data_IF_154621234349
#
_entry.id   IF_154621234349
#
_cell.length_a   1.000
_cell.length_b   1.000
_cell.length_c   1.000
_cell.angle_alpha   90.00
_cell.angle_beta   90.00
_cell.angle_gamma   90.00
#
_symmetry.space_group_name_H-M   'P 1'
#
loop_
_entity.id
_entity.type
_entity.pdbx_description
1 polymer ?
#
# COMPACT_ATOMS: atom_id res chain seq x y z
N UNK A 1 -1.61 21.89 -0.78
CA UNK A 1 -1.05 23.06 0.11
C UNK A 1 0.43 22.68 -0.12
N UNK A 2 1.56 23.69 -0.61
CA UNK A 2 3.33 23.48 -0.23
C UNK A 2 3.51 24.75 0.82
N UNK A 3 4.11 23.98 1.48
CA UNK A 3 5.00 25.29 2.52
C UNK A 3 6.59 24.73 2.01
N UNK A 4 7.57 25.91 1.99
CA UNK A 4 8.88 26.19 1.97
C UNK A 4 9.16 26.60 3.11
N UNK A 5 9.33 25.42 4.02
CA UNK A 5 9.91 25.86 5.62
C UNK A 5 11.54 26.68 5.17
N UNK A 6 11.93 26.56 4.84
CA UNK A 6 13.29 27.04 4.03
C UNK A 6 13.67 26.64 2.58
N UNK A 7 14.54 27.93 2.24
CA UNK A 7 15.35 27.36 0.59
C UNK A 7 15.83 25.53 0.61
N UNK A 8 16.32 25.00 1.18
CA UNK A 8 16.22 23.72 1.22
C UNK A 8 15.54 22.30 1.48
N UNK A 9 14.42 22.94 2.12
CA UNK A 9 13.07 22.14 2.81
C UNK A 9 11.71 22.28 2.11
N UNK A 10 10.63 21.37 1.83
CA UNK A 10 9.44 21.81 1.56
C UNK A 10 8.75 20.55 2.02
N UNK A 11 7.43 21.50 2.50
CA UNK A 11 6.60 20.16 2.89
C UNK A 11 5.33 20.45 2.24
N UNK A 12 4.45 19.49 1.84
CA UNK A 12 3.79 19.37 0.93
C UNK A 12 2.28 18.47 1.63
N UNK A 13 0.94 19.05 1.98
CA UNK A 13 0.15 18.59 2.72
C UNK A 13 -0.86 18.72 1.57
N UNK A 14 -1.63 17.41 1.26
CA UNK A 14 -3.05 17.02 0.33
C UNK A 14 -3.78 16.54 1.19
N UNK A 15 -4.90 16.76 1.18
CA UNK A 15 -6.15 16.00 1.35
C UNK A 15 -7.18 15.90 0.17
N UNK A 16 -7.87 14.29 0.15
CA UNK A 16 -8.34 13.89 -0.99
C UNK A 16 -9.44 12.93 -0.61
N UNK A 17 -10.39 13.79 -1.50
CA UNK A 17 -11.97 12.42 -1.57
C UNK A 17 -12.33 12.37 -2.59
N UNK A 18 -12.61 11.06 -2.79
CA UNK A 18 -12.89 10.44 -4.17
C UNK A 18 -14.16 9.19 -3.90
N UNK A 19 -15.16 9.69 -4.70
CA UNK A 19 -16.45 9.29 -4.46
C UNK A 19 -16.32 8.21 -6.16
N UNK A 20 -16.83 7.25 -5.61
CA UNK A 20 -17.11 5.93 -7.09
C UNK A 20 -18.34 5.56 -7.24
N UNK A 21 -18.84 6.02 -8.21
CA UNK A 21 -20.31 5.26 -8.90
C UNK A 21 -19.93 4.44 -10.29
N UNK A 22 -20.89 3.86 -10.02
CA UNK A 22 -20.98 2.47 -11.41
C UNK A 22 -19.69 1.63 -11.26
N UNK A 23 -18.94 1.26 -10.38
CA UNK A 23 -18.28 0.51 -10.36
C UNK A 23 -18.67 -1.03 -10.57
N UNK A 24 -17.48 -1.94 -10.81
CA UNK A 24 -18.21 -3.18 -10.85
C UNK A 24 -18.27 -3.78 -9.48
N UNK A 25 -19.79 -4.65 -9.99
CA UNK A 25 -20.28 -5.36 -8.64
C UNK A 25 -20.65 -6.93 -9.39
N UNK A 26 -19.80 -7.95 -8.61
CA UNK A 26 -20.42 -9.62 -8.86
C UNK A 26 -21.55 -9.37 -8.98
N UNK A 27 -21.86 -10.30 -9.85
CA UNK A 27 -23.62 -10.76 -9.81
C UNK A 27 -23.50 -12.28 -9.39
N UNK A 28 -22.72 -12.65 -9.20
CA UNK A 28 -22.28 -14.13 -8.24
C UNK A 28 -22.89 -13.94 -7.11
N UNK A 29 -22.20 -12.85 -6.48
CA UNK A 29 -22.53 -12.77 -4.60
C UNK A 29 -22.66 -11.25 -4.43
N UNK A 30 -22.76 -10.77 -5.09
CA UNK A 30 -23.06 -9.28 -4.84
C UNK A 30 -21.66 -8.60 -4.29
N UNK A 31 -20.82 -8.74 -4.16
CA UNK A 31 -19.57 -8.38 -3.89
C UNK A 31 -19.00 -7.45 -4.85
N UNK A 32 -18.35 -6.12 -4.21
CA UNK A 32 -17.76 -4.80 -5.45
C UNK A 32 -16.66 -5.81 -5.31
N UNK A 33 -16.29 -5.56 -6.94
CA UNK A 33 -15.06 -6.53 -7.61
C UNK A 33 -13.53 -5.76 -6.87
N UNK A 34 -13.67 -4.47 -6.72
CA UNK A 34 -12.56 -3.82 -5.64
C UNK A 34 -12.47 -3.92 -4.59
N UNK A 35 -13.26 -5.35 -3.90
CA UNK A 35 -13.29 -5.71 -2.41
C UNK A 35 -12.56 -7.00 -2.35
N UNK A 36 -12.22 -7.46 -3.45
CA UNK A 36 -12.06 -8.72 -3.96
C UNK A 36 -10.48 -9.02 -4.03
N UNK A 37 -9.88 -10.27 -4.06
CA UNK A 37 -8.67 -10.60 -4.36
C UNK A 37 -7.54 -10.58 -2.87
N UNK A 38 -8.25 -10.16 -1.84
CA UNK A 38 -7.32 -10.57 -0.53
C UNK A 38 -6.73 -11.84 -0.23
N UNK A 39 -7.24 -12.77 -0.74
CA UNK A 39 -7.34 -14.03 -0.90
C UNK A 39 -6.39 -14.95 -2.07
N UNK A 40 -5.73 -13.98 -3.08
CA UNK A 40 -5.42 -14.16 -3.59
C UNK A 40 -5.93 -15.14 -5.08
N UNK A 41 -7.51 -14.98 -4.61
CA UNK A 41 -7.57 -15.57 -6.21
C UNK A 41 -8.11 -14.64 -7.21
N UNK A 42 -8.40 -15.13 -8.47
CA UNK A 42 -9.01 -14.59 -9.47
C UNK A 42 -9.41 -14.17 -9.40
N UNK A 43 -9.95 -12.26 -9.46
CA UNK A 43 -10.78 -11.54 -9.44
C UNK A 43 -11.17 -11.03 -10.61
N UNK A 44 -12.27 -10.95 -11.42
CA UNK A 44 -12.97 -9.95 -12.86
C UNK A 44 -12.92 -11.01 -13.97
N UNK A 45 -13.11 -12.67 -13.56
CA UNK A 45 -13.49 -13.50 -14.42
C UNK A 45 -14.88 -13.89 -14.53
N UNK A 46 -15.46 -13.52 -13.76
CA UNK A 46 -16.87 -13.11 -13.37
C UNK A 46 -17.96 -12.56 -13.81
N UNK A 47 -19.12 -12.56 -14.20
CA UNK A 47 -20.28 -11.41 -14.96
C UNK A 47 -20.30 -10.67 -13.89
N UNK A 48 -19.90 -9.24 -13.92
CA UNK A 48 -20.62 -8.43 -13.49
C UNK A 48 -21.52 -7.21 -13.51
N UNK A 49 -22.14 -6.39 -12.64
CA UNK A 49 -22.84 -4.98 -13.54
C UNK A 49 -22.08 -3.88 -12.97
N UNK A 50 -22.42 -2.63 -13.56
CA UNK A 50 -22.26 -1.51 -13.08
C UNK A 50 -22.83 -0.56 -12.30
N UNK A 51 -22.91 -0.82 -10.82
CA UNK A 51 -23.74 -0.21 -10.10
C UNK A 51 -23.19 -0.17 -8.57
N UNK A 52 -21.51 -0.97 -7.97
CA UNK A 52 -21.21 -0.27 -7.21
C UNK A 52 -20.57 0.81 -6.83
N UNK A 53 -21.08 0.84 -5.16
CA UNK A 53 -20.69 2.10 -4.66
C UNK A 53 -19.25 2.43 -4.14
N UNK A 54 -18.45 3.73 -4.04
CA UNK A 54 -17.62 3.63 -3.02
C UNK A 54 -17.40 4.94 -2.72
N UNK A 55 -15.85 4.95 -1.55
CA UNK A 55 -15.50 6.12 -1.38
C UNK A 55 -13.88 5.81 -1.20
N UNK A 56 -12.86 6.84 -1.94
CA UNK A 56 -11.47 6.79 -0.65
C UNK A 56 -11.44 8.04 -0.18
N UNK A 57 -10.60 8.28 0.52
CA UNK A 57 -10.18 9.80 0.90
C UNK A 57 -9.32 9.19 2.15
N UNK A 58 -8.42 10.48 2.26
CA UNK A 58 -7.17 10.39 3.07
C UNK A 58 -6.19 12.03 2.68
N UNK A 59 -5.19 11.80 3.71
CA UNK A 59 -4.03 12.51 3.50
C UNK A 59 -2.82 12.22 3.41
N UNK A 60 -2.35 13.22 2.52
CA UNK A 60 -1.15 12.48 2.38
C UNK A 60 0.24 13.76 2.71
N UNK A 61 1.10 13.79 3.44
CA UNK A 61 2.26 14.60 3.72
C UNK A 61 3.52 14.07 3.17
N UNK A 62 4.46 15.24 2.81
CA UNK A 62 5.63 14.70 2.08
C UNK A 62 6.72 15.74 2.29
N UNK A 63 7.82 15.30 3.11
CA UNK A 63 8.76 16.24 3.29
C UNK A 63 10.16 15.94 1.92
N UNK A 64 10.52 17.41 1.53
CA UNK A 64 11.70 16.68 0.54
C UNK A 64 12.91 18.07 0.88
N UNK A 65 13.29 16.97 1.51
CA UNK A 65 14.72 17.95 1.58
C UNK A 65 15.76 18.07 0.35
N UNK A 66 16.27 19.27 -0.08
CA UNK A 66 16.75 18.64 -1.17
C UNK A 66 18.58 19.34 -0.72
N UNK A 67 18.83 19.23 0.13
CA UNK A 67 20.28 19.21 0.57
C UNK A 67 20.69 20.47 1.51
N UNK A 68 21.63 20.46 2.36
CA UNK A 68 22.46 21.14 2.72
C UNK A 68 23.94 20.87 3.13
N UNK A 69 24.50 20.88 1.27
CA UNK A 69 25.42 20.33 1.47
C UNK A 69 25.63 18.68 1.11
N UNK A 70 25.44 17.95 1.86
CA UNK A 70 25.81 16.15 1.38
C UNK A 70 24.97 15.38 1.78
N UNK A 71 23.76 15.91 2.16
CA UNK A 71 22.09 15.46 2.67
C UNK A 71 21.01 15.54 1.74
N UNK A 72 20.37 14.59 0.98
CA UNK A 72 19.07 14.84 0.75
C UNK A 72 18.36 13.77 1.23
N UNK A 73 17.02 13.93 0.86
CA UNK A 73 15.96 12.89 1.84
C UNK A 73 14.83 13.48 0.97
N UNK A 74 13.80 12.34 1.03
CA UNK A 74 12.24 12.14 0.94
C UNK A 74 11.89 11.76 1.74
N UNK A 75 10.56 11.90 2.34
CA UNK A 75 9.55 11.35 3.44
C UNK A 75 8.54 11.55 2.96
N UNK A 76 7.72 10.57 3.05
CA UNK A 76 5.97 10.50 2.25
C UNK A 76 5.26 9.55 3.40
N UNK A 77 4.27 10.27 3.94
CA UNK A 77 3.17 9.89 4.69
C UNK A 77 2.18 10.10 4.33
N UNK A 78 1.13 9.29 4.08
CA UNK A 78 -0.36 8.81 3.11
C UNK A 78 -1.23 7.84 4.42
N UNK A 79 -2.17 8.61 5.14
CA UNK A 79 -3.40 7.73 5.78
C UNK A 79 -4.23 8.01 4.97
N UNK A 80 -5.10 6.76 4.73
CA UNK A 80 -6.17 6.85 4.09
C UNK A 80 -7.44 5.61 4.07
N UNK A 81 -8.46 5.93 3.59
CA UNK A 81 -9.43 4.84 3.97
C UNK A 81 -10.25 4.61 1.74
N UNK A 82 -10.31 3.39 2.20
CA UNK A 82 -10.72 3.05 0.70
C UNK A 82 -11.23 1.84 1.05
N UNK A 83 -13.13 2.27 0.26
CA UNK A 83 -14.23 1.35 1.14
C UNK A 83 -15.65 0.93 -0.02
N UNK A 84 -16.33 0.47 -0.10
CA UNK A 84 -16.91 0.04 -1.36
C UNK A 84 -18.33 0.02 -0.44
N UNK A 85 -19.64 0.05 -0.56
CA UNK A 85 -20.92 0.00 0.46
C UNK A 85 -21.23 -1.84 -0.29
N UNK A 86 -21.46 -2.03 0.41
CA UNK A 86 -22.71 -3.90 0.61
C UNK A 86 -23.73 -2.97 0.30
N UNK A 87 -24.00 -3.46 -1.08
CA UNK A 87 -25.48 -3.19 -1.52
C UNK A 87 -26.58 -4.19 -0.42
N UNK A 88 -26.54 -5.11 0.15
CA UNK A 88 -27.28 -6.11 1.54
C UNK A 88 -27.34 -4.78 2.30
N UNK A 89 -26.92 -4.33 2.94
CA UNK A 89 -26.79 -4.23 4.08
C UNK A 89 -26.18 -2.63 4.27
N UNK A 90 -25.92 -1.69 3.37
CA UNK A 90 -25.59 -0.55 3.06
C UNK A 90 -24.63 -0.06 3.36
N UNK A 91 -23.51 -1.12 4.75
CA UNK A 91 -22.25 -1.12 4.80
C UNK A 91 -21.05 -0.84 4.04
N UNK A 92 -20.36 0.35 5.09
CA UNK A 92 -18.83 0.81 4.10
C UNK A 92 -17.91 -0.83 4.27
N UNK A 93 -17.49 -1.75 3.44
CA UNK A 93 -16.26 -2.97 4.01
C UNK A 93 -14.83 -2.02 2.79
N UNK A 94 -14.18 -2.38 3.80
CA UNK A 94 -12.83 -2.18 3.25
C UNK A 94 -12.73 -2.58 1.55
N UNK A 95 -11.66 -1.73 0.64
CA UNK A 95 -11.72 -2.84 -0.41
C UNK A 95 -9.86 -3.47 0.04
N UNK A 96 -10.18 -3.90 -1.21
CA UNK A 96 -8.82 -4.81 -0.82
C UNK A 96 -7.17 -4.07 -0.88
N UNK A 97 -7.26 -2.74 -1.71
CA UNK A 97 -6.43 -1.66 -1.09
C UNK A 97 -6.20 -0.96 -0.36
N UNK A 98 -7.17 -1.26 1.35
CA UNK A 98 -7.21 -0.26 2.39
C UNK A 98 -5.64 -0.55 3.20
N UNK A 99 -4.65 -0.35 2.58
CA UNK A 99 -3.75 -0.18 3.94
C UNK A 99 -3.41 0.65 5.06
N UNK A 100 -4.34 1.63 5.00
CA UNK A 100 -4.49 2.47 5.95
C UNK A 100 -3.29 3.73 5.82
N UNK A 101 -2.18 3.04 6.28
CA UNK A 101 -1.01 3.87 6.16
C UNK A 101 0.10 3.36 5.34
N UNK A 102 0.67 4.19 4.54
CA UNK A 102 1.62 4.44 4.16
C UNK A 102 2.81 5.38 4.18
N UNK A 103 4.25 4.79 4.68
CA UNK A 103 5.33 5.31 5.10
C UNK A 103 6.84 5.05 4.03
N UNK A 104 6.98 6.42 3.42
CA UNK A 104 8.45 6.07 2.77
C UNK A 104 9.23 7.23 2.97
N UNK A 105 10.73 6.67 3.64
CA UNK A 105 11.67 7.29 3.82
C UNK A 105 12.56 7.07 2.36
N UNK A 106 13.33 7.73 2.11
CA UNK A 106 14.69 8.00 1.49
C UNK A 106 15.81 8.84 1.33
N UNK A 107 16.71 8.50 1.39
CA UNK A 107 18.01 9.43 1.77
C UNK A 107 19.03 9.31 1.13
N UNK A 108 19.98 10.18 0.40
CA UNK A 108 21.24 9.62 0.77
C UNK A 108 22.18 11.00 0.92
N UNK A 109 23.25 10.38 1.37
CA UNK A 109 24.52 11.06 2.22
C UNK A 109 25.77 11.04 1.19
N UNK A 110 26.29 12.14 0.95
CA UNK A 110 27.83 11.95 -0.04
C UNK A 110 29.10 12.26 0.81
N UNK A 111 29.69 11.24 0.97
CA UNK A 111 30.62 11.19 2.37
C UNK A 111 31.94 11.72 1.18
N UNK A 112 32.80 12.27 2.07
CA UNK A 112 34.42 12.39 1.15
C UNK A 112 34.97 11.53 0.23
N UNK A 113 35.83 11.64 -0.61
CA UNK A 113 36.46 10.56 -1.82
C UNK A 113 35.06 9.83 -2.34
N UNK A 114 34.69 10.66 -2.71
CA UNK A 114 33.44 9.85 -3.89
C UNK A 114 32.54 8.81 -3.52
N UNK A 115 32.47 8.37 -1.92
CA UNK A 115 31.43 7.68 -1.50
C UNK A 115 30.00 8.21 -1.40
N UNK A 116 28.88 7.41 -1.97
CA UNK A 116 27.80 7.85 -1.54
C UNK A 116 26.89 6.79 -0.44
N UNK A 117 26.08 6.97 0.22
CA UNK A 117 24.95 5.89 1.09
C UNK A 117 23.72 6.18 0.80
N UNK A 118 23.19 5.57 0.68
CA UNK A 118 21.72 5.28 0.24
C UNK A 118 21.16 4.30 1.33
N UNK A 119 19.72 5.08 1.85
CA UNK A 119 18.78 4.11 2.95
C UNK A 119 16.95 4.52 2.32
N UNK A 120 16.83 3.57 1.85
CA UNK A 120 15.55 3.50 1.73
C UNK A 120 14.70 2.54 2.89
N UNK A 121 13.27 3.05 3.20
CA UNK A 121 12.51 2.22 4.56
C UNK A 121 11.07 2.60 4.05
N UNK A 122 10.63 1.73 3.85
CA UNK A 122 9.25 1.46 3.43
C UNK A 122 8.56 1.18 4.70
N UNK A 123 7.35 1.41 4.85
CA UNK A 123 6.30 0.84 5.64
C UNK A 123 4.72 1.27 5.00
N UNK A 124 3.84 -0.23 5.08
CA UNK A 124 2.55 -0.70 4.55
C UNK A 124 2.23 -1.39 5.24
N UNK A 125 0.57 -0.76 6.34
CA UNK A 125 -0.28 -0.99 6.82
C UNK A 125 -0.53 -2.77 6.26
N UNK A 126 -1.17 -3.36 7.32
CA UNK A 126 -1.50 -4.40 6.94
C UNK A 126 -3.30 -4.59 6.10
N UNK A 127 -2.75 -5.62 5.01
CA UNK A 127 -3.72 -5.91 3.76
C UNK A 127 -4.95 -5.89 4.79
N UNK A 128 -6.30 -5.68 4.17
CA UNK A 128 -7.58 -6.60 4.79
C UNK A 128 -7.54 -7.96 4.15
N UNK A 129 -8.08 -9.06 5.16
CA UNK A 129 -8.53 -10.16 4.67
C UNK A 129 -9.64 -10.31 5.53
N UNK A 130 -10.54 -11.65 4.78
CA UNK A 130 -12.22 -12.06 5.28
C UNK A 130 -11.41 -13.18 6.45
N UNK A 131 -11.75 -12.97 7.66
CA UNK A 131 -11.47 -14.36 8.87
C UNK A 131 -12.41 -15.48 7.99
N UNK A 132 -11.56 -16.81 8.86
CA UNK A 132 -12.68 -17.91 8.25
C UNK A 132 -13.45 -18.08 9.42
N UNK A 133 -14.60 -18.86 8.94
CA UNK A 133 -15.78 -19.28 9.54
C UNK A 133 -14.99 -20.55 10.43
N UNK A 134 -14.73 -20.55 11.42
CA UNK A 134 -13.80 -21.85 12.83
C UNK A 134 -14.65 -22.85 12.62
N UNK A 135 -16.29 -22.20 12.93
CA UNK A 135 -17.18 -23.63 13.40
C UNK A 135 -17.65 -24.01 12.11
N UNK A 136 -17.82 -23.40 10.74
CA UNK A 136 -18.24 -24.24 9.58
C UNK A 136 -16.87 -24.72 9.03
N UNK A 137 -15.61 -24.38 8.98
CA UNK A 137 -14.01 -24.85 9.02
C UNK A 137 -13.84 -25.83 9.59
N UNK A 138 -14.53 -26.32 11.03
CA UNK A 138 -13.92 -27.36 11.58
C UNK A 138 -15.00 -28.50 11.59
N UNK A 139 -15.97 -28.49 10.61
CA UNK A 139 -16.77 -29.38 9.83
C UNK A 139 -16.20 -30.55 9.22
N UNK A 140 -16.04 -32.03 9.47
CA UNK A 140 -15.29 -32.57 8.20
C UNK A 140 -16.30 -32.98 6.83
N UNK A 141 -17.20 -32.71 6.80
CA UNK A 141 -18.32 -32.65 5.60
C UNK A 141 -18.13 -31.40 4.72
N UNK A 142 -17.73 -30.36 5.70
CA UNK A 142 -17.12 -29.04 4.89
C UNK A 142 -15.99 -28.69 4.19
N UNK A 143 -14.83 -29.81 4.87
CA UNK A 143 -13.49 -30.01 4.23
C UNK A 143 -14.03 -31.17 3.12
N UNK A 144 -14.64 -32.13 3.25
CA UNK A 144 -14.78 -32.86 2.23
C UNK A 144 -15.54 -32.17 1.34
N UNK A 145 -16.11 -31.66 0.97
CA UNK A 145 -16.96 -30.52 0.12
C UNK A 145 -15.73 -29.71 -0.86
N UNK A 146 -14.58 -29.00 -0.30
CA UNK A 146 -14.30 -27.77 -0.53
C UNK A 146 -12.62 -27.83 -0.23
N UNK A 147 -11.76 -28.65 0.53
CA UNK A 147 -10.75 -29.00 0.75
C UNK A 147 -9.86 -27.42 1.03
N UNK A 148 -10.75 -26.84 1.26
CA UNK A 148 -10.11 -25.69 2.06
C UNK A 148 -11.43 -24.80 3.19
N UNK A 149 -10.73 -24.13 4.36
CA UNK A 149 -11.79 -23.14 5.09
C UNK A 149 -12.80 -22.82 4.20
N UNK A 150 -13.85 -22.14 5.06
CA UNK A 150 -14.86 -21.73 4.90
C UNK A 150 -14.64 -20.01 5.22
N UNK A 151 -14.85 -18.98 4.31
CA UNK A 151 -15.01 -18.01 5.04
C UNK A 151 -15.92 -17.04 5.51
N UNK A 152 -15.96 -16.21 6.63
CA UNK A 152 -16.73 -15.55 7.30
C UNK A 152 -17.54 -14.36 6.47
N UNK A 153 -18.50 -14.35 5.81
CA UNK A 153 -18.77 -13.54 5.07
C UNK A 153 -19.70 -12.12 5.33
N UNK A 154 -19.82 -12.27 6.86
CA UNK A 154 -20.74 -11.05 7.72
C UNK A 154 -19.35 -10.49 8.00
N UNK A 155 -18.18 -10.91 8.02
CA UNK A 155 -16.63 -10.36 8.63
C UNK A 155 -16.02 -9.88 7.22
N UNK A 156 -16.40 -9.70 6.14
CA UNK A 156 -15.89 -9.54 4.89
C UNK A 156 -14.62 -8.69 4.92
N UNK A 157 -13.60 -8.50 4.68
CA UNK A 157 -12.38 -7.33 4.60
C UNK A 157 -12.13 -6.95 6.17
N UNK A 158 -12.30 -7.26 7.71
CA UNK A 158 -12.72 -7.02 8.61
C UNK A 158 -11.21 -7.01 9.04
N UNK A 159 -10.64 -8.52 9.30
CA UNK A 159 -9.37 -8.72 9.66
C UNK A 159 -8.18 -7.80 9.12
N UNK A 160 -7.10 -7.92 9.87
CA UNK A 160 -6.08 -7.11 9.15
C UNK A 160 -4.60 -7.85 9.32
N UNK A 161 -4.10 -8.02 8.25
CA UNK A 161 -2.63 -8.85 8.38
C UNK A 161 -1.80 -7.62 9.11
N UNK A 162 -0.48 -8.07 9.48
CA UNK A 162 0.41 -7.49 9.74
C UNK A 162 1.11 -6.60 9.08
N UNK A 163 1.54 -5.46 9.71
CA UNK A 163 2.42 -4.45 8.85
C UNK A 163 3.73 -4.68 8.08
N UNK A 164 3.43 -4.48 7.05
CA UNK A 164 5.06 -4.33 6.08
C UNK A 164 5.79 -3.87 6.57
N UNK A 165 7.01 -4.16 6.13
CA UNK A 165 8.42 -2.53 6.45
C UNK A 165 9.40 -3.43 5.95
N UNK A 166 10.10 -3.11 5.03
CA UNK A 166 11.56 -3.00 4.19
C UNK A 166 12.37 -2.03 4.57
N UNK A 167 13.57 -2.40 4.83
CA UNK A 167 14.81 -1.43 4.74
C UNK A 167 15.99 -1.64 3.73
N UNK A 168 16.26 -0.72 2.91
CA UNK A 168 16.99 -1.37 1.85
C UNK A 168 18.94 0.02 2.28
N UNK A 169 19.58 -0.38 2.04
CA UNK A 169 21.36 0.53 2.15
C UNK A 169 22.03 0.32 1.11
N UNK A 170 22.56 1.41 0.71
CA UNK A 170 22.88 0.93 -0.43
C UNK A 170 24.55 2.13 -0.50
N UNK A 171 26.02 1.50 -0.80
CA UNK A 171 26.47 2.18 -0.63
C UNK A 171 27.08 1.69 -1.91
N UNK A 172 27.91 3.78 -2.56
CA UNK A 172 28.27 3.45 -4.00
C UNK A 172 29.11 3.98 -3.71
N UNK A 173 30.46 3.71 -4.52
CA UNK A 173 32.08 4.06 -4.16
C UNK A 173 32.29 4.60 -6.31
N UNK A 174 32.64 5.61 -6.59
CA UNK A 174 33.25 6.20 -8.34
C UNK A 174 34.26 6.69 -7.62
N UNK A 175 35.02 6.14 -8.60
CA UNK A 175 36.57 6.09 -9.16
C UNK A 175 36.98 7.35 -10.94
N UNK A 176 37.18 8.10 -10.24
CA UNK A 176 36.99 9.15 -11.81
C UNK A 176 38.73 9.42 -12.19
N UNK A 177 38.64 8.67 -13.65
CA UNK A 177 40.22 8.44 -14.30
C UNK A 177 40.00 9.50 -15.27
N UNK A 178 41.42 9.96 -16.36
CA UNK A 178 40.84 10.54 -17.46
C UNK A 178 39.96 10.06 -18.73
N UNK A 179 39.14 10.41 -18.84
CA UNK A 179 38.45 10.47 -19.86
C UNK A 179 37.26 8.97 -19.52
N UNK A 180 37.15 8.23 -18.25
CA UNK A 180 36.74 7.20 -18.02
C UNK A 180 36.57 7.31 -15.98
N UNK A 181 35.01 7.06 -15.83
CA UNK A 181 34.32 6.83 -14.72
C UNK A 181 34.14 5.34 -14.27
N UNK A 182 34.90 4.95 -13.16
CA UNK A 182 33.92 3.14 -12.55
C UNK A 182 33.80 3.37 -11.55
N UNK A 183 32.41 3.50 -11.21
CA UNK A 183 31.49 2.86 -10.05
C UNK A 183 31.50 1.76 -9.53
N UNK A 184 31.18 1.22 -8.47
CA UNK A 184 30.72 0.23 -7.58
C UNK A 184 29.65 0.70 -6.52
N UNK A 185 29.13 -0.65 -6.81
CA UNK A 185 27.76 -0.34 -5.49
C UNK A 185 27.50 -1.84 -4.71
N UNK A 186 27.05 -1.74 -3.34
CA UNK A 186 26.63 -2.71 -2.85
C UNK A 186 25.25 -2.25 -2.20
N UNK A 187 23.82 -3.14 -2.67
CA UNK A 187 22.59 -3.14 -2.51
C UNK A 187 22.44 -4.15 -1.37
N UNK A 188 21.85 -3.53 0.09
CA UNK A 188 21.47 -5.10 0.67
C UNK A 188 20.05 -4.00 1.10
N UNK A 189 18.81 -5.40 0.73
CA UNK A 189 17.62 -5.61 1.08
C UNK A 189 17.26 -6.26 1.62
#
# INVERSE_FOLDING_TARGET
MEYYINKWARLTVEGFYKKYTHSPLSLRDSIPLACKGTDYGVSGNEAASSTARGRAYGLEVMLRWFGMGRFTALASYTWYRSQFEDPATGIYIPSAWDYRHLFTLSGTYKLPKNWDIGLKFRLMGGAPYTPYDEYTSSLVPAWDATARPYYDYDRYNTGRLKTFYEADIRVDKSFYFKGVMLGFYVDLQ
#
